data_IF_760462362844
#
_entry.id   IF_760462362844
#
_cell.length_a   1.000
_cell.length_b   1.000
_cell.length_c   1.000
_cell.angle_alpha   90.00
_cell.angle_beta   90.00
_cell.angle_gamma   90.00
#
_symmetry.space_group_name_H-M   'P 1'
#
loop_
_entity.id
_entity.type
_entity.pdbx_description
1 polymer ?
#
# COMPACT_ATOMS: atom_id res chain seq x y z
N UNK A 1 16.32 -3.18 -0.05
CA UNK A 1 15.20 -4.10 -0.86
C UNK A 1 14.09 -3.03 -1.58
N UNK A 2 14.41 -2.64 -2.20
CA UNK A 2 13.67 -1.57 -3.53
C UNK A 2 12.33 -2.09 -4.25
N UNK A 3 12.32 -3.46 -4.32
CA UNK A 3 11.31 -3.87 -4.69
C UNK A 3 9.78 -4.20 -4.33
N UNK A 4 9.71 -3.95 -3.02
CA UNK A 4 8.44 -3.86 -1.78
C UNK A 4 7.64 -2.80 -2.61
N UNK A 5 8.15 -1.27 -2.22
CA UNK A 5 7.75 -0.51 -2.14
C UNK A 5 6.45 -0.07 -3.72
N UNK A 6 7.47 -0.06 -4.55
CA UNK A 6 7.03 -0.66 -6.01
C UNK A 6 6.14 -1.44 -6.14
N UNK A 7 6.38 -2.93 -5.95
CA UNK A 7 4.91 -3.47 -5.45
C UNK A 7 3.74 -2.97 -4.86
N UNK A 8 3.71 -2.21 -3.77
CA UNK A 8 2.50 -1.75 -2.65
C UNK A 8 1.88 -0.85 -3.65
N UNK A 9 2.72 0.19 -4.93
CA UNK A 9 2.02 1.14 -5.31
C UNK A 9 1.49 0.52 -6.81
N UNK A 10 2.12 -0.15 -7.20
CA UNK A 10 1.48 -1.33 -8.17
C UNK A 10 0.13 -1.96 -7.93
N UNK A 11 0.12 -2.44 -6.94
CA UNK A 11 -1.01 -3.07 -6.43
C UNK A 11 -2.15 -2.43 -5.48
N UNK A 12 -1.75 -0.83 -5.03
CA UNK A 12 -2.60 0.20 -4.97
C UNK A 12 -3.80 0.06 -5.64
N UNK A 13 -3.49 0.66 -7.10
CA UNK A 13 -4.38 0.72 -8.16
C UNK A 13 -5.74 0.07 -8.64
N UNK A 14 -4.72 -1.62 -8.65
CA UNK A 14 -5.92 -2.28 -8.97
C UNK A 14 -6.71 -2.67 -7.66
N UNK A 15 -6.54 -2.51 -6.51
CA UNK A 15 -7.35 -2.79 -4.73
C UNK A 15 -8.43 -1.74 -4.62
N UNK A 16 -8.27 0.21 -5.33
CA UNK A 16 -8.35 1.03 -5.40
C UNK A 16 -9.47 1.21 -6.49
N UNK A 17 -9.50 0.25 -7.42
CA UNK A 17 -10.33 0.00 -9.01
C UNK A 17 -11.45 -1.76 -8.13
N UNK A 18 -10.67 -2.27 -7.70
CA UNK A 18 -12.33 -3.42 -7.20
C UNK A 18 -12.89 -3.17 -5.77
N UNK A 19 -12.34 -2.09 -5.15
CA UNK A 19 -13.26 -1.43 -4.09
C UNK A 19 -14.44 -0.67 -4.82
N UNK A 20 -14.25 0.73 -5.75
CA UNK A 20 -15.11 1.36 -6.91
C UNK A 20 -15.68 0.49 -7.31
N UNK A 21 -15.74 -1.36 -8.01
CA UNK A 21 -16.63 -1.61 -8.61
C UNK A 21 -17.21 -2.71 -7.96
N UNK A 22 -17.13 -2.70 -6.63
CA UNK A 22 -18.00 -3.13 -5.63
C UNK A 22 -18.96 -2.56 -5.12
N UNK A 23 -18.60 -1.38 -4.57
CA UNK A 23 -19.37 0.18 -4.21
C UNK A 23 -20.50 0.53 -4.93
N UNK A 24 -19.84 0.78 -6.15
CA UNK A 24 -21.18 0.38 -8.08
C UNK A 24 -21.78 -0.50 -7.89
N UNK A 25 -21.70 -1.50 -7.64
CA UNK A 25 -22.34 -3.16 -7.68
C UNK A 25 -23.88 -3.04 -7.66
N UNK A 26 -24.63 -3.28 -8.45
CA UNK A 26 -26.16 -3.25 -8.10
C UNK A 26 -26.70 -4.19 -7.59
N UNK A 27 -25.90 -5.77 -7.51
CA UNK A 27 -26.30 -6.94 -7.14
C UNK A 27 -26.24 -6.61 -5.74
N UNK A 28 -25.28 -6.18 -5.16
CA UNK A 28 -24.81 -6.31 -3.44
C UNK A 28 -25.99 -4.86 -2.64
N UNK A 29 -26.59 -5.47 -1.89
CA UNK A 29 -27.20 -4.79 -0.75
C UNK A 29 -26.38 -3.55 -0.35
N UNK A 30 -26.66 -2.42 0.36
CA UNK A 30 -26.67 -1.26 0.99
C UNK A 30 -25.32 -1.80 2.07
N UNK A 31 -26.28 -3.20 2.88
CA UNK A 31 -25.70 -3.19 3.98
C UNK A 31 -24.21 -4.05 3.71
N UNK A 32 -24.17 -4.80 2.87
CA UNK A 32 -23.13 -5.96 2.66
C UNK A 32 -22.13 -4.83 2.17
N UNK A 33 -22.55 -3.90 1.26
CA UNK A 33 -21.33 -3.11 0.59
C UNK A 33 -20.28 -2.12 1.99
N UNK A 34 -21.38 -1.53 2.94
CA UNK A 34 -20.84 -0.57 4.18
C UNK A 34 -19.68 -2.08 5.18
N UNK A 35 -20.30 -3.17 5.14
CA UNK A 35 -19.82 -4.39 5.78
C UNK A 35 -18.16 -4.86 5.08
N UNK A 36 -18.23 -4.45 4.10
CA UNK A 36 -17.19 -4.94 2.83
C UNK A 36 -16.58 -3.78 2.89
N UNK A 37 -16.59 -2.38 2.92
CA UNK A 37 -15.85 -1.41 2.75
C UNK A 37 -15.23 -0.85 3.73
N UNK A 38 -15.58 -1.32 4.92
CA UNK A 38 -14.39 -1.15 6.25
C UNK A 38 -13.25 -2.16 6.26
N UNK A 39 -13.48 -3.43 6.12
CA UNK A 39 -12.33 -4.89 5.90
C UNK A 39 -11.41 -3.86 3.89
N UNK A 40 -12.41 -3.56 3.40
CA UNK A 40 -11.29 -3.25 2.34
C UNK A 40 -10.45 -1.89 2.72
N UNK A 41 -11.12 -1.36 3.36
CA UNK A 41 -10.12 0.58 3.61
C UNK A 41 -9.18 -0.01 4.61
N UNK A 42 -9.45 -0.98 5.33
CA UNK A 42 -8.29 -1.56 6.56
C UNK A 42 -7.36 -1.79 5.72
N UNK A 43 -7.97 -2.78 4.89
CA UNK A 43 -6.55 -3.60 4.13
C UNK A 43 -5.64 -2.55 2.85
N UNK A 44 -6.80 -1.64 2.10
CA UNK A 44 -5.77 -0.57 1.45
C UNK A 44 -4.65 0.44 1.94
N UNK A 45 -4.98 0.98 3.24
CA UNK A 45 -4.58 1.56 4.29
C UNK A 45 -3.34 0.74 5.16
N UNK A 46 -3.42 -0.27 5.52
CA UNK A 46 -2.25 -1.19 6.06
C UNK A 46 -1.20 -1.58 4.72
N UNK A 47 -1.55 -1.86 3.43
CA UNK A 47 -0.66 -1.99 2.43
C UNK A 47 0.16 -0.95 2.05
N UNK A 48 -0.46 0.88 2.66
CA UNK A 48 -0.01 2.37 2.03
C UNK A 48 1.26 2.20 3.28
N UNK A 49 0.46 1.76 4.58
CA UNK A 49 1.45 2.34 5.66
C UNK A 49 3.05 1.42 5.32
N UNK A 50 2.82 0.03 4.86
CA UNK A 50 3.52 -0.62 4.59
C UNK A 50 4.61 -0.42 3.79
N UNK A 51 3.97 0.83 2.69
CA UNK A 51 4.75 1.22 1.82
C UNK A 51 6.25 2.35 2.45
N UNK A 52 5.34 2.94 3.21
CA UNK A 52 5.66 4.21 4.02
C UNK A 52 7.05 3.48 4.37
N UNK A 53 6.68 2.46 5.53
CA UNK A 53 7.72 2.19 6.67
C UNK A 53 8.62 1.44 5.63
N UNK A 54 8.68 1.07 4.40
CA UNK A 54 9.32 0.37 3.52
C UNK A 54 10.32 1.61 2.47
N UNK A 55 9.84 2.12 2.73
CA UNK A 55 10.51 4.09 1.98
C UNK A 55 11.02 4.33 2.57
N UNK A 56 10.88 4.28 4.23
CA UNK A 56 11.77 4.91 5.74
C UNK A 56 13.25 4.34 5.48
N UNK A 57 12.61 2.99 5.42
CA UNK A 57 14.04 1.67 5.56
C UNK A 57 15.15 1.84 4.82
N UNK A 58 14.52 2.15 3.56
CA UNK A 58 15.46 1.80 1.95
C UNK A 58 16.30 2.85 1.61
N UNK A 59 15.80 4.73 2.55
CA UNK A 59 16.19 5.81 2.45
C UNK A 59 17.41 5.68 3.23
N UNK A 60 17.25 4.98 4.79
CA UNK A 60 18.13 5.13 6.00
C UNK A 60 18.98 4.02 5.26
N UNK A 61 18.96 2.98 4.87
CA UNK A 61 20.30 1.61 4.47
C UNK A 61 20.96 2.66 2.90
N UNK A 62 19.86 3.73 2.39
CA UNK A 62 20.76 4.35 1.38
C UNK A 62 21.93 5.23 2.35
N UNK A 63 21.25 6.23 2.85
CA UNK A 63 22.43 7.07 3.32
C UNK A 63 23.24 6.16 4.28
N UNK A 64 23.45 5.43 5.02
CA UNK A 64 24.11 4.34 5.83
C UNK A 64 25.23 3.96 4.66
N UNK A 65 24.97 3.39 3.50
CA UNK A 65 25.64 2.92 2.45
C UNK A 65 26.95 4.19 1.58
N UNK A 66 26.12 5.19 1.99
CA UNK A 66 26.54 6.48 1.52
C UNK A 66 27.88 7.14 2.18
N UNK A 67 27.55 6.91 4.00
CA UNK A 67 28.40 7.58 4.98
C UNK A 67 29.55 6.40 4.83
N UNK A 68 29.30 5.04 4.81
CA UNK A 68 30.51 3.74 4.85
C UNK A 68 31.27 4.23 3.06
N UNK A 69 30.92 4.82 2.47
CA UNK A 69 31.85 5.00 1.02
C UNK A 69 32.48 6.18 1.55
N UNK A 70 32.62 7.25 2.54
CA UNK A 70 32.92 8.56 2.59
C UNK A 70 33.99 8.06 3.63
N UNK A 71 33.65 7.34 4.55
CA UNK A 71 34.89 7.05 5.25
C UNK A 71 36.05 5.95 5.00
N UNK A 72 35.79 5.17 3.62
CA UNK A 72 36.88 3.89 3.27
C UNK A 72 37.98 4.97 2.66
#
# INVERSE_FOLDING_TARGET
>A
DLLFPHCAFFFSGPCIMTIMNRANDPKLSAEEKEKRKEVEMVKLLGALEDALVYDAKNKQAKMTQRADIITA
#
